data_IF_322255057452
#
_entry.id   IF_322255057452
#
_cell.length_a   1.000
_cell.length_b   1.000
_cell.length_c   1.000
_cell.angle_alpha   90.00
_cell.angle_beta   90.00
_cell.angle_gamma   90.00
#
_symmetry.space_group_name_H-M   'P 1'
#
loop_
_entity.id
_entity.type
_entity.pdbx_description
1 polymer ?
#
# COMPACT_ATOMS: atom_id res chain seq x y z
N UNK A 1 -0.50 -16.79 12.28
CA UNK A 1 0.78 -15.91 12.69
C UNK A 1 2.22 -16.06 12.01
N UNK A 2 3.10 -15.63 11.26
CA UNK A 2 4.07 -15.96 10.95
C UNK A 2 5.07 -15.09 10.77
N UNK A 3 6.68 -15.49 10.80
CA UNK A 3 7.36 -14.28 11.17
C UNK A 3 8.56 -15.17 9.70
N UNK A 4 8.53 -14.44 8.93
CA UNK A 4 9.81 -13.97 7.67
C UNK A 4 11.22 -13.82 8.13
N UNK A 5 12.34 -14.60 8.79
CA UNK A 5 13.04 -13.73 8.59
C UNK A 5 14.43 -13.51 7.91
N UNK A 6 15.03 -12.32 7.99
CA UNK A 6 15.75 -12.32 6.92
C UNK A 6 17.31 -11.79 7.45
N UNK A 7 17.26 -11.95 8.96
CA UNK A 7 18.40 -12.08 9.90
C UNK A 7 18.14 -12.75 11.12
N UNK A 8 19.26 -12.99 11.66
CA UNK A 8 18.89 -13.62 13.70
C UNK A 8 18.01 -12.56 13.99
N UNK A 9 18.37 -11.36 13.77
CA UNK A 9 17.71 -9.86 14.07
C UNK A 9 16.35 -9.46 13.65
N UNK A 10 16.39 -9.76 12.17
CA UNK A 10 15.19 -9.01 11.29
C UNK A 10 14.52 -10.00 10.86
N UNK A 11 13.01 -9.43 10.68
CA UNK A 11 11.93 -10.45 10.47
C UNK A 11 10.83 -9.79 10.29
N UNK A 12 10.06 -9.50 9.21
CA UNK A 12 8.89 -9.53 8.63
C UNK A 12 7.63 -10.44 9.34
N UNK A 13 6.72 -9.55 9.55
CA UNK A 13 5.45 -10.26 10.24
C UNK A 13 4.16 -10.59 8.59
N UNK A 14 4.13 -11.98 8.87
CA UNK A 14 3.02 -11.99 7.63
C UNK A 14 1.83 -12.94 8.07
N UNK A 15 1.11 -13.11 7.19
CA UNK A 15 -0.11 -14.13 7.58
C UNK A 15 -0.43 -14.40 5.74
N UNK A 16 -0.44 -15.82 6.08
CA UNK A 16 -0.35 -16.70 4.19
C UNK A 16 -1.59 -17.29 4.48
N UNK A 17 -2.62 -17.76 3.45
CA UNK A 17 -3.86 -18.86 3.38
C UNK A 17 -3.92 -19.12 2.35
N UNK A 18 -3.51 -20.28 1.88
CA UNK A 18 -3.06 -21.08 0.71
C UNK A 18 -4.93 -20.92 -0.23
N UNK A 19 -4.02 -20.39 -1.65
CA UNK A 19 -5.67 -20.62 -2.04
C UNK A 19 -5.95 -22.48 -2.70
N UNK A 20 -7.21 -22.12 -3.28
CA UNK A 20 -8.04 -23.47 -3.41
C UNK A 20 -7.26 -23.75 -4.60
N UNK A 21 -7.37 -25.28 -5.55
CA UNK A 21 -6.33 -25.98 -6.35
C UNK A 21 -6.16 -24.99 -7.34
N UNK A 22 -7.16 -24.78 -8.15
CA UNK A 22 -7.06 -23.44 -9.46
C UNK A 22 -7.09 -22.08 -8.82
N UNK A 23 -7.07 -21.82 -7.72
CA UNK A 23 -7.18 -20.18 -7.88
C UNK A 23 -5.69 -19.63 -7.48
N UNK A 24 -6.01 -18.34 -7.83
CA UNK A 24 -4.84 -17.54 -7.24
C UNK A 24 -4.47 -17.16 -6.12
N UNK A 25 -3.39 -16.37 -6.06
CA UNK A 25 -3.09 -15.68 -4.11
C UNK A 25 -2.81 -14.28 -4.74
N UNK A 26 -3.68 -13.51 -3.96
CA UNK A 26 -4.00 -12.09 -3.60
C UNK A 26 -2.55 -11.53 -3.15
N UNK A 27 -1.48 -11.01 -3.32
CA UNK A 27 -0.70 -10.34 -2.24
C UNK A 27 -0.81 -8.99 -2.16
N UNK A 28 -1.25 -8.76 -0.93
CA UNK A 28 -1.33 -7.27 0.15
C UNK A 28 -0.05 -6.71 -0.01
N UNK A 29 0.14 -5.89 -0.58
CA UNK A 29 1.38 -4.27 -0.30
C UNK A 29 0.73 -2.83 0.41
N UNK A 30 1.40 -2.71 1.62
CA UNK A 30 1.17 -1.63 2.55
C UNK A 30 0.91 -0.23 1.77
N UNK A 31 0.92 0.59 2.53
CA UNK A 31 1.22 2.43 2.42
C UNK A 31 2.12 2.25 3.67
N UNK A 32 3.06 3.19 3.44
CA UNK A 32 4.07 3.78 4.55
C UNK A 32 3.72 3.20 6.04
N UNK A 33 2.41 3.49 6.22
CA UNK A 33 1.64 3.62 8.22
C UNK A 33 0.60 2.82 7.88
N UNK A 34 0.29 1.69 6.86
CA UNK A 34 -0.21 0.34 6.62
C UNK A 34 -0.01 -0.76 7.27
N UNK A 35 -1.10 -1.88 7.75
CA UNK A 35 -0.71 -2.52 8.14
C UNK A 35 -1.59 -3.79 7.78
N UNK A 36 -1.25 -5.21 8.27
CA UNK A 36 -1.50 -6.29 7.63
C UNK A 36 -3.27 -6.40 7.89
N UNK A 37 -3.90 -5.77 9.11
CA UNK A 37 -5.34 -5.80 9.83
C UNK A 37 -6.25 -5.58 8.67
N UNK A 38 -5.57 -4.10 7.61
CA UNK A 38 -6.48 -3.42 6.80
C UNK A 38 -7.12 -4.77 5.22
N UNK A 39 -6.32 -5.51 5.60
CA UNK A 39 -6.63 -6.69 4.09
C UNK A 39 -7.29 -7.93 4.56
N UNK A 40 -7.12 -8.00 6.60
CA UNK A 40 -7.41 -9.61 6.77
C UNK A 40 -8.86 -9.43 7.31
N UNK A 41 -9.50 -8.34 7.19
CA UNK A 41 -11.00 -7.76 7.57
C UNK A 41 -12.02 -8.21 6.90
N UNK A 42 -13.00 -7.62 5.87
CA UNK A 42 -13.65 -7.74 5.59
C UNK A 42 -13.04 -8.42 4.00
N UNK A 43 -12.26 -7.64 3.13
CA UNK A 43 -11.57 -8.15 2.14
C UNK A 43 -11.16 -9.50 1.99
N UNK A 44 -9.86 -9.75 2.94
CA UNK A 44 -9.62 -11.07 2.85
C UNK A 44 -10.41 -12.42 3.27
N UNK A 45 -11.41 -11.76 4.09
CA UNK A 45 -12.49 -12.91 4.73
C UNK A 45 -13.23 -13.08 3.21
N UNK A 46 -13.53 -12.51 2.37
CA UNK A 46 -14.06 -12.35 1.24
C UNK A 46 -13.67 -13.21 -0.39
N UNK A 47 -12.39 -12.69 -0.12
CA UNK A 47 -11.34 -13.77 -1.16
C UNK A 47 -11.50 -15.01 -1.02
N UNK A 48 -11.27 -14.96 0.36
CA UNK A 48 -10.81 -16.87 1.15
C UNK A 48 -12.41 -17.54 0.95
N UNK A 49 -12.80 -16.50 1.13
CA UNK A 49 -14.45 -17.51 0.99
C UNK A 49 -14.99 -17.98 -0.66
N UNK A 50 -13.95 -17.66 -1.11
CA UNK A 50 -14.37 -16.99 -3.16
C UNK A 50 -12.66 -18.51 -3.47
N UNK A 51 -12.42 -18.96 -2.00
CA UNK A 51 -11.30 -20.08 -2.63
C UNK A 51 -9.77 -19.23 -3.39
N UNK A 52 -10.02 -17.71 -3.08
CA UNK A 52 -8.13 -17.28 -3.52
C UNK A 52 -7.82 -17.32 -2.20
N UNK A 53 -6.24 -17.48 -2.65
CA UNK A 53 -4.99 -17.30 -1.55
C UNK A 53 -4.70 -16.05 -1.24
N UNK A 54 -5.06 -15.61 0.18
CA UNK A 54 -4.33 -14.20 0.59
C UNK A 54 -2.87 -14.26 1.13
N UNK A 55 -2.05 -13.15 0.47
CA UNK A 55 -0.71 -13.07 1.98
C UNK A 55 -0.89 -11.62 1.81
N UNK A 56 -0.57 -11.22 3.15
CA UNK A 56 -0.45 -9.76 3.53
C UNK A 56 1.18 -10.04 4.55
N UNK A 57 1.62 -8.85 4.49
CA UNK A 57 2.77 -8.77 5.13
C UNK A 57 3.00 -6.90 5.71
N UNK A 58 3.63 -6.93 6.65
CA UNK A 58 3.75 -5.52 7.14
C UNK A 58 5.17 -5.28 6.76
N UNK A 59 6.16 -4.29 6.81
CA UNK A 59 7.24 -3.82 5.95
C UNK A 59 8.04 -3.66 6.94
N UNK A 60 9.62 -3.88 6.53
CA UNK A 60 10.21 -3.51 8.22
C UNK A 60 10.06 -2.17 8.63
N UNK A 61 9.92 -2.01 9.59
CA UNK A 61 10.01 -0.92 10.48
C UNK A 61 8.07 -0.83 11.11
N UNK A 62 7.23 -1.65 10.05
CA UNK A 62 5.75 -1.25 10.38
C UNK A 62 5.89 -2.66 11.83
N UNK A 63 4.38 -2.57 12.41
CA UNK A 63 4.20 -3.06 13.30
C UNK A 63 4.37 -4.91 13.60
N UNK A 64 4.79 -5.38 14.90
CA UNK A 64 5.02 -6.57 14.89
C UNK A 64 6.00 -7.08 13.89
N UNK A 65 6.90 -6.54 12.93
CA UNK A 65 8.33 -6.59 12.58
C UNK A 65 9.54 -6.48 13.56
N UNK A 66 10.67 -7.38 13.41
CA UNK A 66 12.12 -6.97 14.06
C UNK A 66 12.93 -5.85 13.05
N UNK A 67 13.47 -5.18 13.54
CA UNK A 67 14.48 -4.25 12.11
C UNK A 67 15.62 -3.52 12.99
N UNK A 68 16.79 -3.45 12.43
CA UNK A 68 18.13 -3.07 12.93
C UNK A 68 17.15 -1.20 13.26
N UNK A 69 17.13 -0.15 14.17
CA UNK A 69 16.56 0.79 14.29
C UNK A 69 17.61 2.09 13.37
N UNK A 70 18.84 1.54 13.09
CA UNK A 70 20.20 2.82 12.54
C UNK A 70 20.23 2.08 11.05
N UNK A 71 19.16 0.93 10.57
CA UNK A 71 19.28 1.05 9.01
C UNK A 71 18.37 2.19 8.78
N UNK A 72 18.62 2.14 7.23
CA UNK A 72 17.91 3.14 6.71
C UNK A 72 16.92 2.25 6.18
N UNK A 73 15.45 2.55 6.06
CA UNK A 73 14.34 1.57 5.77
C UNK A 73 14.12 2.51 4.14
N UNK A 74 14.94 2.64 3.47
CA UNK A 74 15.13 2.67 1.21
C UNK A 74 14.09 1.98 0.61
N UNK A 75 13.20 2.97 -0.45
CA UNK A 75 12.65 2.01 -0.80
C UNK A 75 13.25 0.76 -1.40
N UNK A 76 14.35 0.80 -2.12
CA UNK A 76 14.56 -0.24 -2.61
C UNK A 76 15.35 -1.51 -1.75
N UNK A 77 15.34 -1.26 -0.19
CA UNK A 77 15.31 -2.51 0.74
C UNK A 77 13.96 -2.64 0.78
N UNK A 78 13.07 -2.01 1.10
CA UNK A 78 11.43 -2.55 0.74
C UNK A 78 11.16 -3.49 -0.17
N UNK A 79 11.38 -3.05 -1.46
CA UNK A 79 11.62 -3.91 -2.47
C UNK A 79 11.80 -4.93 -2.50
N UNK A 80 13.14 -5.00 -2.05
CA UNK A 80 14.22 -6.23 -1.86
C UNK A 80 13.25 -7.29 -0.70
N UNK A 81 12.97 -6.91 0.23
CA UNK A 81 12.27 -7.32 1.21
C UNK A 81 10.97 -8.32 0.35
N UNK A 82 10.42 -7.51 -0.31
CA UNK A 82 9.03 -8.23 -0.96
C UNK A 82 9.14 -9.41 -1.79
N UNK A 83 10.57 -9.05 -2.53
CA UNK A 83 10.99 -10.02 -3.56
C UNK A 83 11.22 -11.24 -2.47
N UNK A 84 12.54 -11.32 -1.29
CA UNK A 84 12.85 -12.20 -0.82
C UNK A 84 11.60 -13.41 -0.27
N UNK A 85 10.19 -12.03 0.35
CA UNK A 85 9.21 -12.87 0.97
C UNK A 85 8.70 -13.57 -0.22
N UNK A 86 8.10 -13.47 -1.33
CA UNK A 86 7.47 -13.68 -2.37
C UNK A 86 8.31 -14.99 -2.69
N UNK A 87 9.69 -14.80 -2.81
CA UNK A 87 10.39 -15.92 -3.43
C UNK A 87 10.54 -17.28 -1.96
N UNK A 88 10.18 -16.74 -0.54
CA UNK A 88 10.28 -17.93 0.28
C UNK A 88 8.96 -18.55 0.55
N UNK A 89 7.89 -17.56 -0.10
CA UNK A 89 6.53 -18.03 0.63
C UNK A 89 5.68 -18.76 -0.86
N UNK A 90 6.74 -18.91 -1.99
CA UNK A 90 6.46 -18.86 -3.04
C UNK A 90 4.74 -18.82 -3.42
N UNK A 91 4.09 -17.58 -3.60
CA UNK A 91 2.27 -17.50 -3.79
C UNK A 91 1.49 -18.38 -4.84
N UNK A 92 0.88 -18.88 -5.17
CA UNK A 92 0.55 -19.82 -6.18
C UNK A 92 -0.27 -18.46 -7.54
N UNK A 93 0.67 -18.36 -8.57
CA UNK A 93 0.01 -17.25 -9.39
C UNK A 93 -0.16 -15.58 -9.21
N UNK A 94 0.75 -14.88 -7.80
CA UNK A 94 0.78 -14.16 -7.42
C UNK A 94 -0.11 -12.74 -8.32
N UNK A 95 -1.15 -12.09 -7.43
CA UNK A 95 -1.90 -10.73 -8.17
C UNK A 95 -1.68 -10.15 -6.97
N UNK A 96 -0.40 -9.09 -7.48
CA UNK A 96 -0.02 -8.50 -6.57
C UNK A 96 -0.71 -6.58 -6.51
N UNK A 97 -1.08 -6.21 -5.18
CA UNK A 97 -2.46 -5.30 -4.86
C UNK A 97 -1.77 -4.76 -3.82
N UNK A 98 -1.43 -3.25 -4.74
CA UNK A 98 -0.47 -2.49 -3.60
C UNK A 98 -1.20 -0.74 -3.58
N UNK A 99 -1.15 -0.37 -2.10
CA UNK A 99 -2.02 1.07 -1.82
C UNK A 99 -0.95 2.29 -2.00
N UNK A 100 -0.78 2.96 -2.31
CA UNK A 100 -0.41 4.01 -2.55
C UNK A 100 1.68 3.74 -3.20
N UNK A 101 2.38 4.16 -2.26
CA UNK A 101 3.81 3.58 -2.45
C UNK A 101 4.08 2.18 -2.60
N UNK A 102 2.61 1.41 -2.06
CA UNK A 102 2.99 -0.42 -2.11
C UNK A 102 2.75 -0.40 -3.42
N UNK A 103 2.10 0.35 -3.97
CA UNK A 103 1.55 0.28 -5.62
C UNK A 103 3.31 0.39 -6.68
N UNK A 104 3.98 1.45 -6.00
CA UNK A 104 4.69 1.64 -6.86
C UNK A 104 6.13 0.09 -6.46
N UNK A 105 6.11 0.13 -5.42
CA UNK A 105 7.09 -1.35 -4.86
C UNK A 105 6.37 -2.44 -5.41
N UNK A 106 5.34 -2.76 -5.73
CA UNK A 106 4.65 -3.40 -6.52
C UNK A 106 5.34 -3.84 -8.17
N UNK A 107 5.50 -2.70 -8.70
CA UNK A 107 5.59 -2.88 -9.77
C UNK A 107 6.64 -2.82 -10.23
N UNK A 108 7.46 -2.20 -8.99
CA UNK A 108 9.40 -2.56 -8.88
C UNK A 108 9.58 -3.79 -8.48
N UNK A 109 8.94 -4.47 -7.62
CA UNK A 109 8.91 -6.44 -7.53
C UNK A 109 8.89 -6.87 -9.41
N UNK A 110 7.78 -6.51 -9.58
CA UNK A 110 7.92 -7.18 -10.84
C UNK A 110 8.81 -6.76 -12.34
N UNK A 111 9.22 -5.29 -12.21
CA UNK A 111 10.29 -4.67 -12.94
C UNK A 111 11.27 -6.18 -13.06
N UNK A 112 11.70 -5.91 -11.47
CA UNK A 112 12.96 -7.12 -10.71
C UNK A 112 12.73 -8.78 -10.90
N UNK A 113 11.86 -8.92 -11.49
CA UNK A 113 11.95 -10.29 -12.10
C UNK A 113 10.56 -11.06 -11.55
N UNK A 114 10.07 -10.38 -10.47
CA UNK A 114 8.85 -11.47 -10.14
C UNK A 114 8.23 -11.47 -11.08
N UNK A 115 7.31 -12.38 -11.13
CA UNK A 115 6.19 -13.46 -11.82
C UNK A 115 5.02 -13.09 -11.12
N UNK A 116 4.11 -12.33 -11.52
CA UNK A 116 2.97 -11.87 -10.97
C UNK A 116 1.77 -12.26 -12.50
N UNK A 117 0.99 -12.85 -11.89
CA UNK A 117 -0.47 -12.81 -12.85
C UNK A 117 -1.34 -11.77 -13.50
N UNK A 118 -1.16 -10.89 -12.40
CA UNK A 118 -1.92 -9.06 -12.15
C UNK A 118 -0.98 -8.60 -11.82
N UNK A 119 -1.12 -6.91 -11.50
CA UNK A 119 -1.27 -5.69 -10.73
C UNK A 119 -2.42 -5.07 -10.73
N UNK A 120 -2.37 -4.85 -8.91
CA UNK A 120 -3.73 -3.87 -8.80
C UNK A 120 -2.10 -2.17 -8.21
N UNK A 121 -3.14 -1.15 -9.03
CA UNK A 121 -2.38 0.08 -8.16
C UNK A 121 -3.78 0.93 -7.75
N UNK A 122 -3.73 0.95 -6.04
CA UNK A 122 -4.81 1.90 -5.40
C UNK A 122 -4.28 2.91 -5.03
N UNK A 123 -4.42 4.02 -5.90
CA UNK A 123 -4.20 5.66 -5.60
C UNK A 123 -2.30 5.46 -5.78
N UNK A 124 -2.13 4.99 -6.66
CA UNK A 124 -0.88 5.00 -6.71
C UNK A 124 0.00 5.95 -7.75
N UNK A 125 -0.36 6.08 -9.04
CA UNK A 125 -0.01 7.19 -10.08
C UNK A 125 -0.36 8.27 -9.88
N UNK A 126 1.22 8.68 -9.69
CA UNK A 126 1.76 9.92 -9.67
C UNK A 126 2.99 10.64 -10.33
N UNK A 127 3.38 11.50 -10.59
CA UNK A 127 4.86 12.40 -10.96
C UNK A 127 5.52 12.87 -9.54
N UNK A 128 6.52 12.69 -9.69
CA UNK A 128 7.71 13.23 -9.14
C UNK A 128 7.95 14.73 -9.65
N UNK A 129 8.35 15.35 -7.86
CA UNK A 129 8.13 17.16 -8.51
C UNK A 129 7.99 17.96 -7.14
N UNK A 130 8.11 18.71 -7.00
CA UNK A 130 7.76 19.84 -6.09
C UNK A 130 7.09 19.55 -4.77
N UNK A 131 5.34 19.05 -5.46
CA UNK A 131 4.28 19.44 -4.78
C UNK A 131 4.72 17.52 -4.12
N UNK A 132 4.83 16.69 -4.81
CA UNK A 132 5.21 15.24 -3.79
C UNK A 132 6.29 15.30 -2.93
N UNK A 133 7.36 16.17 -3.09
CA UNK A 133 8.64 16.48 -2.04
C UNK A 133 8.28 17.75 -1.33
N UNK A 134 7.34 18.87 -1.11
CA UNK A 134 6.43 19.45 -0.07
C UNK A 134 5.54 18.55 0.70
N UNK A 135 4.81 17.28 -0.23
CA UNK A 135 3.67 16.30 0.60
C UNK A 135 4.69 15.47 1.46
N UNK A 136 5.72 14.61 1.52
CA UNK A 136 6.60 14.03 1.52
C UNK A 136 7.26 14.46 2.85
N UNK A 137 7.62 15.92 2.73
CA UNK A 137 8.54 16.42 3.83
C UNK A 137 7.59 16.74 4.91
N UNK A 138 6.69 17.22 4.60
CA UNK A 138 5.74 17.67 5.97
C UNK A 138 4.56 16.41 6.70
N UNK A 139 4.57 15.26 5.87
CA UNK A 139 3.66 14.45 6.26
C UNK A 139 5.05 14.02 7.44
N UNK A 140 6.09 13.55 6.93
CA UNK A 140 7.34 12.89 8.07
C UNK A 140 7.71 13.92 9.01
N UNK A 141 7.38 15.08 9.08
CA UNK A 141 7.68 16.23 10.52
C UNK A 141 6.23 16.05 11.16
N UNK A 142 5.07 16.11 10.58
CA UNK A 142 3.88 16.33 11.15
C UNK A 142 3.92 14.69 12.15
N UNK A 143 4.16 13.70 11.59
CA UNK A 143 4.69 12.40 12.24
C UNK A 143 5.38 12.75 13.43
N UNK A 144 6.22 12.85 13.39
CA UNK A 144 7.86 13.14 14.33
C UNK A 144 7.05 14.35 15.47
N UNK A 145 6.59 15.32 14.85
CA UNK A 145 6.14 16.21 15.97
C UNK A 145 4.63 15.70 16.80
N UNK A 146 3.84 14.57 16.48
CA UNK A 146 2.90 14.17 17.07
C UNK A 146 2.51 13.02 17.20
N UNK A 147 2.97 11.76 16.17
CA UNK A 147 2.83 10.77 15.80
C UNK A 147 1.96 10.69 14.83
N UNK A 148 1.66 9.02 14.97
CA UNK A 148 0.25 8.89 13.54
C UNK A 148 -1.10 10.14 14.22
N UNK A 149 -1.12 10.09 15.28
CA UNK A 149 -2.63 10.81 15.55
C UNK A 149 -2.53 11.90 15.33
N UNK A 150 -1.45 12.93 15.39
CA UNK A 150 -1.28 14.19 14.99
C UNK A 150 -1.58 14.44 13.05
N UNK A 151 -0.55 13.29 12.44
CA UNK A 151 -0.85 13.51 11.53
C UNK A 151 -2.18 12.83 10.20
N UNK A 152 -3.17 12.25 11.18
CA UNK A 152 -4.07 12.00 11.02
C UNK A 152 -5.02 13.11 10.81
N UNK A 153 -5.19 14.01 11.91
CA UNK A 153 -5.93 14.90 12.17
C UNK A 153 -5.65 15.94 11.22
N UNK A 154 -4.20 15.96 10.62
CA UNK A 154 -3.73 17.30 9.63
C UNK A 154 -4.18 16.57 8.56
N UNK A 155 -4.24 15.59 8.06
CA UNK A 155 -4.30 15.03 6.46
C UNK A 155 -5.51 14.23 6.53
N UNK A 156 -6.33 13.87 7.51
CA UNK A 156 -7.48 13.15 7.33
C UNK A 156 -8.44 14.05 6.49
N UNK A 157 -8.89 15.36 6.59
CA UNK A 157 -9.55 15.74 5.08
C UNK A 157 -9.32 16.17 4.13
N UNK A 158 -8.03 15.79 3.38
CA UNK A 158 -7.20 15.58 2.69
C UNK A 158 -7.28 13.75 1.83
N UNK A 159 -7.24 12.98 2.79
CA UNK A 159 -7.23 11.79 2.37
C UNK A 159 -8.43 11.29 2.75
N UNK A 160 -9.78 11.34 2.95
CA UNK A 160 -10.51 11.05 3.06
C UNK A 160 -12.03 11.46 2.45
N UNK A 161 -12.63 10.40 2.33
CA UNK A 161 -14.57 10.95 1.88
C UNK A 161 -15.28 11.89 3.27
N UNK A 162 -15.97 12.73 2.70
CA UNK A 162 -17.29 13.40 3.71
C UNK A 162 -17.92 12.56 4.28
N UNK A 163 -18.25 10.95 3.98
CA UNK A 163 -18.62 10.31 5.00
C UNK A 163 -17.95 9.74 5.68
N UNK A 164 -16.38 9.16 5.41
CA UNK A 164 -15.70 8.79 6.14
C UNK A 164 -14.71 9.71 7.25
N UNK A 165 -14.82 10.85 7.27
CA UNK A 165 -14.91 11.83 7.81
C UNK A 165 -15.71 12.44 8.93
N UNK A 166 -17.07 11.69 8.94
CA UNK A 166 -18.02 11.96 9.86
C UNK A 166 -18.12 10.79 10.81
N UNK A 167 -18.00 9.46 10.67
CA UNK A 167 -17.35 8.62 10.89
C UNK A 167 -16.09 8.65 11.81
N UNK A 168 -14.92 9.35 11.80
CA UNK A 168 -13.71 9.10 12.35
C UNK A 168 -13.54 10.61 13.05
N UNK A 169 -15.32 11.52 13.36
CA UNK A 169 -14.87 12.89 14.16
C UNK A 169 -15.29 12.73 15.29
N UNK A 170 -15.82 11.77 15.63
CA UNK A 170 -15.78 11.34 17.45
C UNK A 170 -14.60 11.52 17.89
N UNK A 171 -13.30 10.49 17.33
CA UNK A 171 -11.97 10.12 17.73
C UNK A 171 -10.99 11.07 17.42
N UNK A 172 -11.62 12.22 16.19
CA UNK A 172 -10.35 13.09 15.81
C UNK A 172 -9.65 14.44 17.31
N UNK A 173 -8.80 15.08 16.93
CA UNK A 173 -8.57 16.31 17.58
C UNK A 173 -8.67 15.75 19.14
N UNK A 174 -8.01 14.47 19.51
CA UNK A 174 -7.59 14.07 21.42
C UNK A 174 -6.27 14.73 20.81
N UNK A 175 -5.40 15.87 21.69
CA UNK A 175 -4.26 16.09 21.28
C UNK A 175 -3.30 15.57 22.25
N UNK A 176 -4.39 15.33 24.24
CA UNK A 176 -3.44 13.91 24.59
C UNK A 176 -2.78 12.65 24.18
N UNK A 177 -3.61 12.53 22.69
CA UNK A 177 -2.36 11.32 21.61
C UNK A 177 -1.64 12.02 21.26
N UNK A 178 -1.37 13.09 20.85
CA UNK A 178 -0.31 13.55 20.09
C UNK A 178 1.20 13.25 21.07
N UNK A 179 1.79 12.46 20.39
CA UNK A 179 3.45 12.49 21.13
C UNK A 179 4.49 12.53 20.02
N UNK A 180 5.30 13.23 20.64
CA UNK A 180 6.64 13.22 20.00
C UNK A 180 7.25 11.67 19.55
N UNK A 181 7.21 11.67 18.66
CA UNK A 181 7.74 10.24 18.33
C UNK A 181 9.42 9.90 18.15
N UNK A 182 9.99 8.73 18.99
CA UNK A 182 10.97 8.24 18.95
C UNK A 182 11.66 8.28 17.87
N UNK A 183 12.70 8.61 17.72
CA UNK A 183 13.95 8.89 16.02
C UNK A 183 14.02 7.35 15.97
N UNK A 184 13.95 6.39 16.74
CA UNK A 184 14.33 4.80 15.85
C UNK A 184 12.84 4.28 15.80
N UNK A 185 11.66 5.00 15.57
CA UNK A 185 10.40 4.60 15.31
C UNK A 185 10.28 4.08 13.57
N UNK A 186 9.80 2.99 13.20
CA UNK A 186 10.23 2.54 12.44
C UNK A 186 9.03 3.08 10.87
N UNK A 187 8.13 3.79 11.25
CA UNK A 187 7.11 4.60 10.83
C UNK A 187 7.63 6.12 10.34
N UNK A 188 8.14 6.05 11.10
CA UNK A 188 9.39 7.75 10.98
C UNK A 188 10.05 7.75 10.10
N UNK A 189 11.19 6.61 10.23
CA UNK A 189 12.56 6.11 9.29
C UNK A 189 11.51 5.46 8.03
N UNK A 190 10.71 4.72 8.01
CA UNK A 190 10.08 4.74 6.52
C UNK A 190 9.64 5.65 5.79
N UNK A 191 9.20 7.02 6.66
CA UNK A 191 8.20 8.23 6.00
C UNK A 191 9.80 9.19 5.52
N UNK A 192 10.49 9.30 6.28
CA UNK A 192 11.94 9.85 6.37
C UNK A 192 12.39 9.23 5.04
N UNK A 193 12.46 8.12 4.29
CA UNK A 193 13.21 7.53 3.59
C UNK A 193 12.60 7.44 2.64
N UNK A 194 11.09 7.64 2.18
CA UNK A 194 10.21 7.63 1.17
C UNK A 194 10.38 8.92 0.12
N UNK A 195 11.05 9.82 0.95
CA UNK A 195 11.69 10.96 -0.65
C UNK A 195 12.22 10.01 -1.61
N UNK A 196 13.01 9.18 -1.07
CA UNK A 196 13.90 8.34 -2.07
C UNK A 196 12.96 7.74 -2.97
N UNK A 197 11.97 7.60 -3.16
CA UNK A 197 10.99 6.73 -4.15
C UNK A 197 11.27 7.17 -5.50
N UNK A 198 11.53 6.26 -5.96
CA UNK A 198 11.97 6.15 -7.71
C UNK A 198 10.15 6.54 -7.92
N UNK A 199 9.41 7.83 -8.58
CA UNK A 199 8.23 8.00 -9.05
C UNK A 199 8.34 8.08 -10.31
N UNK A 200 9.32 8.06 -11.12
CA UNK A 200 9.81 7.65 -12.84
C UNK A 200 10.18 6.98 -12.99
N UNK A 201 9.04 6.27 -12.48
CA UNK A 201 9.32 4.39 -13.07
C UNK A 201 8.63 4.25 -14.47
N UNK A 202 9.02 3.36 -15.12
CA UNK A 202 8.44 3.07 -16.97
C UNK A 202 7.29 2.25 -16.87
N UNK A 203 6.49 2.94 -16.56
CA UNK A 203 4.67 2.54 -16.87
C UNK A 203 4.56 1.55 -17.72
N UNK A 204 5.30 1.83 -19.00
CA UNK A 204 5.05 1.19 -20.44
C UNK A 204 5.69 -0.30 -20.57
N UNK A 205 6.74 -0.27 -19.45
CA UNK A 205 7.40 -1.86 -19.60
C UNK A 205 6.47 -2.70 -18.82
N UNK A 206 5.08 -2.58 -18.20
CA UNK A 206 4.57 -3.09 -17.39
C UNK A 206 3.64 -4.32 -18.58
N UNK A 207 4.32 -5.27 -19.02
CA UNK A 207 3.46 -6.12 -19.96
C UNK A 207 2.55 -7.05 -18.98
N UNK A 208 1.81 -6.98 -17.95
CA UNK A 208 0.97 -7.42 -17.49
C UNK A 208 -0.27 -6.75 -17.65
N UNK A 209 -1.71 -7.68 -16.99
CA UNK A 209 -3.06 -7.42 -16.64
C UNK A 209 -2.72 -6.44 -15.61
N UNK A 210 -3.63 -5.11 -15.45
CA UNK A 210 -3.29 -4.06 -14.81
C UNK A 210 -4.51 -3.58 -14.50
N UNK A 211 -5.12 -3.55 -12.78
CA UNK A 211 -6.29 -2.95 -12.56
C UNK A 211 -5.39 -1.29 -12.01
N UNK A 212 -6.64 -0.19 -12.03
CA UNK A 212 -6.06 1.07 -11.75
C UNK A 212 -7.15 1.60 -10.84
N UNK A 213 -7.09 1.77 -9.69
CA UNK A 213 -8.07 2.49 -8.75
C UNK A 213 -7.92 3.55 -7.95
N UNK A 214 -8.77 4.81 -8.34
CA UNK A 214 -8.50 6.02 -7.90
C UNK A 214 -9.55 6.23 -7.20
N UNK A 215 -9.32 7.15 -6.06
CA UNK A 215 -10.38 7.75 -5.64
C UNK A 215 -10.77 9.48 -5.35
N UNK A 216 -11.62 9.92 -5.66
CA UNK A 216 -11.90 11.42 -6.26
C UNK A 216 -11.64 11.92 -4.51
N UNK A 217 -11.57 12.00 -3.47
CA UNK A 217 -11.75 12.48 -2.52
C UNK A 217 -10.04 12.36 -2.00
N UNK A 218 -9.37 11.94 -2.58
CA UNK A 218 -7.44 11.91 -2.50
C UNK A 218 -7.26 13.20 -2.95
N UNK A 219 -7.29 14.08 -2.24
CA UNK A 219 -7.05 15.97 -2.62
C UNK A 219 -5.42 15.65 -2.44
N UNK A 220 -4.65 14.86 -1.59
CA UNK A 220 -3.04 14.87 -1.22
C UNK A 220 -2.50 14.26 -2.64
N UNK A 221 -2.79 13.35 -3.23
CA UNK A 221 -1.83 12.26 -4.18
C UNK A 221 -2.62 12.59 -5.19
N UNK A 222 -3.82 12.92 -5.58
CA UNK A 222 -4.43 12.36 -6.96
C UNK A 222 -4.52 14.18 -7.25
N UNK A 223 -3.95 13.65 -8.55
CA UNK A 223 -3.60 14.60 -9.56
C UNK A 223 -4.47 14.41 -10.52
N UNK A 224 -5.72 14.66 -11.15
CA UNK A 224 -6.01 13.99 -12.65
C UNK A 224 -5.22 13.72 -13.78
N UNK A 225 -4.53 14.96 -14.34
CA UNK A 225 -3.99 14.90 -15.38
C UNK A 225 -2.69 14.04 -15.36
N UNK A 226 -1.80 13.48 -14.45
CA UNK A 226 -1.11 12.69 -14.02
C UNK A 226 -1.16 11.32 -14.14
N UNK A 227 -2.56 11.10 -13.55
CA UNK A 227 -3.29 10.02 -13.28
C UNK A 227 -3.66 9.24 -15.01
N UNK A 228 -4.09 10.09 -15.73
CA UNK A 228 -4.79 9.97 -16.99
C UNK A 228 -3.60 9.84 -18.08
N UNK A 229 -2.71 10.38 -18.07
CA UNK A 229 -1.02 10.24 -18.42
C UNK A 229 -0.38 9.25 -18.53
N UNK A 230 0.08 8.72 -16.97
CA UNK A 230 0.63 7.71 -16.50
C UNK A 230 -0.21 6.51 -16.65
N UNK A 231 -1.72 6.41 -16.74
CA UNK A 231 -2.71 4.96 -16.49
C UNK A 231 -2.26 4.53 -18.33
N UNK A 232 -2.02 5.86 -19.05
CA UNK A 232 -2.44 5.91 -20.76
C UNK A 232 -1.35 5.04 -21.64
N UNK A 233 0.36 5.14 -20.30
CA UNK A 233 1.19 4.52 -20.76
C UNK A 233 1.51 2.84 -20.42
N UNK A 234 0.30 2.58 -19.51
CA UNK A 234 0.25 1.03 -19.05
C UNK A 234 -0.22 -0.12 -19.83
N UNK A 235 -0.41 -1.02 -20.61
CA UNK A 235 -0.24 -1.39 -22.09
C UNK A 235 -1.89 -2.12 -21.56
N UNK A 236 -1.83 -3.14 -21.03
CA UNK A 236 -2.73 -4.01 -20.47
C UNK A 236 -3.59 -3.65 -19.38
N UNK A 237 -4.22 -2.17 -19.30
CA UNK A 237 -5.10 -1.30 -17.99
C UNK A 237 -6.13 -1.48 -18.53
N UNK A 238 -6.93 -1.51 -16.80
CA UNK A 238 -8.29 -1.34 -16.95
C UNK A 238 -8.25 -0.25 -15.73
N UNK A 239 -8.99 0.73 -15.63
CA UNK A 239 -8.96 1.82 -14.92
C UNK A 239 -10.76 1.76 -14.06
N UNK A 240 -10.83 2.02 -13.16
CA UNK A 240 -11.84 2.02 -11.77
C UNK A 240 -12.10 3.79 -11.02
N UNK A 241 -12.75 4.00 -11.06
CA UNK A 241 -12.63 5.52 -10.34
C UNK A 241 -13.56 5.61 -9.12
N UNK A 242 -13.73 5.38 -8.08
CA UNK A 242 -13.92 5.54 -6.55
C UNK A 242 -14.84 7.08 -6.68
N UNK A 243 -15.82 7.54 -6.64
CA UNK A 243 -16.48 8.48 -6.67
C UNK A 243 -16.53 9.04 -5.10
N UNK A 244 -17.20 8.13 -4.56
CA UNK A 244 -17.04 8.43 -2.53
C UNK A 244 -16.16 7.80 -2.01
N UNK A 245 -14.92 7.61 -2.21
CA UNK A 245 -13.55 7.25 -1.66
C UNK A 245 -12.41 8.19 -2.14
N UNK A 246 -11.84 8.45 -0.69
CA UNK A 246 -10.59 9.04 -0.96
C UNK A 246 -9.15 8.06 -1.14
N UNK A 247 -7.72 8.18 -0.25
CA UNK A 247 -6.87 7.80 -0.43
C UNK A 247 -7.09 6.43 0.19
N UNK A 248 -7.80 6.23 0.80
CA UNK A 248 -7.86 4.63 1.46
C UNK A 248 -9.01 4.21 0.97
N UNK A 249 -9.17 3.43 -0.55
CA UNK A 249 -10.01 2.87 -0.74
C UNK A 249 -10.70 1.50 -0.23
N UNK A 250 -9.77 0.83 -0.07
CA UNK A 250 -10.13 -0.15 0.65
C UNK A 250 -10.80 -0.42 2.11
N UNK A 251 -10.63 0.54 3.09
CA UNK A 251 -11.10 1.25 4.41
C UNK A 251 -12.48 1.64 4.28
N UNK A 252 -12.42 2.78 2.63
CA UNK A 252 -14.11 3.51 2.74
C UNK A 252 -14.73 2.87 2.02
N UNK A 253 -14.78 2.11 1.45
CA UNK A 253 -15.30 1.27 0.25
C UNK A 253 -15.24 -0.17 0.01
N UNK A 254 -14.95 -1.20 1.37
CA UNK A 254 -14.07 -2.24 1.52
C UNK A 254 -15.24 -3.51 0.41
N UNK A 255 -16.70 -2.97 0.23
CA UNK A 255 -17.30 -4.29 -0.44
C UNK A 255 -16.83 -3.80 -1.92
N UNK A 256 -17.23 -2.32 -2.43
CA UNK A 256 -16.96 -1.71 -3.72
C UNK A 256 -15.47 -2.61 -4.47
N UNK A 257 -15.10 -1.98 -3.75
CA UNK A 257 -13.28 -2.72 -3.24
C UNK A 257 -12.90 -3.95 -3.87
N UNK A 258 -13.71 -5.09 -3.09
CA UNK A 258 -13.55 -6.20 -3.12
C UNK A 258 -14.51 -6.75 -4.37
N UNK A 259 -15.63 -6.57 -4.84
CA UNK A 259 -16.40 -6.59 -5.69
C UNK A 259 -15.35 -6.43 -7.49
N UNK A 260 -14.97 -5.36 -7.49
CA UNK A 260 -13.92 -5.09 -8.54
C UNK A 260 -13.01 -5.69 -8.64
N UNK A 261 -12.19 -6.13 -7.42
CA UNK A 261 -11.14 -6.92 -7.27
C UNK A 261 -11.44 -7.99 -7.69
N UNK A 262 -12.61 -9.03 -7.44
CA UNK A 262 -13.08 -10.06 -7.67
C UNK A 262 -13.50 -10.11 -9.43
N UNK A 263 -13.72 -9.27 -9.82
CA UNK A 263 -14.34 -9.00 -11.36
C UNK A 263 -13.07 -9.02 -12.33
N UNK A 264 -11.89 -8.78 -11.48
CA UNK A 264 -10.60 -8.67 -12.11
C UNK A 264 -9.30 -9.72 -12.34
N UNK A 265 -9.43 -10.05 -10.62
CA UNK A 265 -9.26 -11.96 -10.38
C UNK A 265 -10.12 -12.70 -11.50
N UNK A 266 -11.35 -12.87 -12.03
CA UNK A 266 -11.59 -13.39 -12.65
C UNK A 266 -11.29 -13.49 -14.51
N UNK A 267 -10.94 -12.26 -14.76
CA UNK A 267 -10.01 -12.26 -16.27
C UNK A 267 -8.79 -13.20 -16.34
N UNK A 268 -8.11 -12.86 -14.91
CA UNK A 268 -6.87 -13.88 -15.06
C UNK A 268 -6.59 -15.35 -15.01
#
# INVERSE_FOLDING_TARGET
MSFFHLSDDESLFYLYSHPSEDKLTVVFINALIGQTEMWEGYIGKTLRAHGFGTLSYNFRGQVETRFDPLKELSPNLIVDDLIKLLQATTPKRPVLVGLSIGGLFAAQAIQNGVQAAGLVLINTLRKPGLRLDWINESTHRAFEAGGRELLLDLMAPMLFSPSKLTEMRADAFKGDRYQITHEKDGHLNLMRNAVFADWDFPWHDLDIPTLVMTGFHDRVFFVNQDVLELSALIPNMKKIDFENAGHMIPMEQPKQFTDELLNFLSTL
#
